data_IF_672158584402
#
_entry.id   IF_672158584402
#
_cell.length_a   1.000
_cell.length_b   1.000
_cell.length_c   1.000
_cell.angle_alpha   90.00
_cell.angle_beta   90.00
_cell.angle_gamma   90.00
#
_symmetry.space_group_name_H-M   'P 1'
#
loop_
_entity.id
_entity.type
_entity.pdbx_description
1 polymer ?
#
# COMPACT_ATOMS: atom_id res chain seq x y z
N UNK A 1 32.23 -31.68 -12.39
CA UNK A 1 32.46 -30.41 -11.37
C UNK A 1 31.17 -29.67 -11.73
N UNK A 2 30.55 -29.29 -10.86
CA UNK A 2 29.43 -28.12 -10.96
C UNK A 2 29.65 -26.62 -11.16
N UNK A 3 29.21 -25.54 -11.76
CA UNK A 3 29.46 -24.60 -11.14
C UNK A 3 27.88 -24.42 -10.62
N UNK A 4 28.32 -23.94 -9.45
CA UNK A 4 27.32 -23.27 -7.93
C UNK A 4 26.56 -22.28 -8.44
N UNK A 5 27.11 -21.42 -9.04
CA UNK A 5 25.89 -20.15 -9.12
C UNK A 5 25.20 -20.36 -10.67
N UNK A 6 25.42 -21.37 -11.69
CA UNK A 6 24.81 -21.11 -12.81
C UNK A 6 23.79 -22.14 -12.44
N UNK A 7 23.49 -23.38 -11.50
CA UNK A 7 22.80 -23.92 -10.94
C UNK A 7 21.69 -23.24 -10.03
N UNK A 8 22.25 -22.32 -9.70
CA UNK A 8 20.91 -21.30 -8.38
C UNK A 8 20.10 -20.80 -9.08
N UNK A 9 18.84 -20.97 -8.50
CA UNK A 9 17.80 -19.64 -8.73
C UNK A 9 18.77 -18.01 -8.56
N UNK A 10 18.27 -16.99 -9.07
CA UNK A 10 18.41 -16.30 -8.41
C UNK A 10 17.26 -15.34 -7.82
N UNK A 11 17.64 -15.36 -6.83
CA UNK A 11 16.68 -14.79 -5.87
C UNK A 11 16.87 -13.12 -5.53
N UNK A 12 15.64 -12.61 -6.27
CA UNK A 12 15.59 -11.06 -5.32
C UNK A 12 14.72 -10.97 -4.60
N UNK A 13 15.56 -9.86 -3.62
CA UNK A 13 14.79 -9.16 -2.10
C UNK A 13 13.32 -8.82 -2.55
N UNK A 14 12.78 -8.25 -1.34
CA UNK A 14 11.38 -7.96 -1.27
C UNK A 14 11.29 -6.70 -1.83
N UNK A 15 12.36 -5.53 -1.85
CA UNK A 15 12.99 -4.31 -2.22
C UNK A 15 12.92 -4.42 -3.71
N UNK A 16 14.04 -5.47 -4.04
CA UNK A 16 13.70 -5.38 -5.50
C UNK A 16 12.35 -5.53 -6.24
N UNK A 17 12.19 -6.95 -6.11
CA UNK A 17 10.53 -7.36 -6.00
C UNK A 17 9.77 -6.17 -6.35
N UNK A 18 9.83 -5.57 -4.79
CA UNK A 18 8.82 -4.13 -5.00
C UNK A 18 9.17 -3.09 -6.37
N UNK A 19 10.23 -3.18 -6.12
CA UNK A 19 10.81 -1.72 -7.68
C UNK A 19 10.60 -2.49 -8.93
N UNK A 20 10.74 -3.65 -9.20
CA UNK A 20 10.18 -4.28 -10.29
C UNK A 20 8.51 -4.23 -10.77
N UNK A 21 8.12 -4.05 -9.45
CA UNK A 21 6.68 -4.17 -9.76
C UNK A 21 5.88 -2.38 -10.00
N UNK A 22 6.97 -1.40 -9.26
CA UNK A 22 6.89 0.30 -9.65
C UNK A 22 6.84 0.02 -11.08
N UNK A 23 7.73 -0.12 -11.60
CA UNK A 23 8.51 -0.43 -13.17
C UNK A 23 7.72 -0.62 -14.23
N UNK A 24 6.86 -1.92 -13.79
CA UNK A 24 5.98 -2.40 -14.50
C UNK A 24 4.39 -2.23 -15.07
N UNK A 25 3.86 -1.42 -13.39
CA UNK A 25 3.08 -0.63 -13.15
C UNK A 25 2.97 0.65 -14.28
N UNK A 26 4.38 1.21 -13.94
CA UNK A 26 4.23 2.56 -15.06
C UNK A 26 4.85 2.42 -16.54
N UNK A 27 5.24 0.88 -16.68
CA UNK A 27 4.88 0.38 -18.18
C UNK A 27 3.25 0.33 -18.47
N UNK A 28 2.41 0.48 -17.91
CA UNK A 28 1.25 0.17 -18.30
C UNK A 28 0.75 -1.98 -17.85
N UNK A 29 1.53 -2.56 -17.30
CA UNK A 29 1.57 -3.53 -16.94
C UNK A 29 1.34 -4.09 -15.39
N UNK A 30 -0.30 -3.74 -15.69
CA UNK A 30 -0.97 -3.64 -14.17
C UNK A 30 -0.65 -5.37 -13.38
N UNK A 31 -1.40 -5.98 -14.31
CA UNK A 31 -0.83 -7.44 -14.27
C UNK A 31 0.38 -8.22 -13.53
N UNK A 32 1.39 -7.92 -14.64
CA UNK A 32 2.69 -8.25 -14.02
C UNK A 32 3.06 -7.41 -13.31
N UNK A 33 2.68 -6.07 -12.95
CA UNK A 33 3.68 -5.25 -11.33
C UNK A 33 2.62 -6.24 -10.24
N UNK A 34 1.35 -6.53 -10.42
CA UNK A 34 0.51 -7.36 -9.06
C UNK A 34 1.09 -8.63 -8.92
N UNK A 35 1.96 -9.56 -9.95
CA UNK A 35 3.01 -10.33 -9.93
C UNK A 35 4.09 -10.53 -9.07
N UNK A 36 4.81 -9.00 -9.29
CA UNK A 36 5.87 -8.77 -8.85
C UNK A 36 5.52 -8.27 -7.26
N UNK A 37 4.54 -7.60 -7.08
CA UNK A 37 4.26 -7.17 -5.80
C UNK A 37 4.24 -8.48 -5.14
N UNK A 38 2.83 -9.40 -5.25
CA UNK A 38 3.16 -10.49 -4.64
C UNK A 38 4.14 -10.99 -4.35
N UNK A 39 4.84 -11.58 -5.21
CA UNK A 39 6.00 -12.22 -4.79
C UNK A 39 6.87 -11.14 -3.96
N UNK A 40 6.47 -9.53 -3.87
CA UNK A 40 7.77 -9.39 -2.97
C UNK A 40 6.69 -9.87 -1.47
N UNK A 41 5.37 -9.46 -1.10
CA UNK A 41 5.18 -9.93 0.05
C UNK A 41 5.31 -11.61 -0.13
N UNK A 42 5.39 -12.11 -0.64
CA UNK A 42 5.96 -13.97 -0.36
C UNK A 42 7.34 -13.74 0.14
N UNK A 43 7.94 -12.63 -0.11
CA UNK A 43 9.19 -12.77 0.21
C UNK A 43 9.82 -11.96 1.80
N UNK A 44 8.81 -10.83 1.92
CA UNK A 44 8.18 -10.07 3.17
C UNK A 44 7.27 -10.08 3.28
N UNK A 45 6.25 -11.07 4.18
CA UNK A 45 4.79 -10.63 4.74
C UNK A 45 4.66 -8.81 5.30
N UNK A 46 5.66 -8.38 5.63
CA UNK A 46 5.94 -6.98 6.05
C UNK A 46 6.13 -6.10 5.67
N UNK A 47 5.97 -6.29 3.95
CA UNK A 47 6.90 -5.20 3.15
C UNK A 47 5.59 -4.34 2.97
N UNK A 48 5.46 -2.62 3.67
CA UNK A 48 4.21 -2.21 3.07
C UNK A 48 4.05 -1.81 1.89
N UNK A 49 5.30 -1.16 1.40
CA UNK A 49 5.53 -0.66 -0.25
C UNK A 49 4.92 -1.33 -1.05
N UNK A 50 4.71 -2.95 -0.51
CA UNK A 50 4.36 -3.91 -1.92
C UNK A 50 2.89 -4.38 -1.33
N UNK A 51 2.87 -3.89 -0.35
CA UNK A 51 1.12 -4.23 -0.20
C UNK A 51 0.70 -2.76 -0.83
N UNK A 52 0.50 -1.35 -0.72
CA UNK A 52 0.62 -0.37 -0.97
C UNK A 52 0.83 -0.61 -2.63
N UNK A 53 1.46 -0.76 -3.27
CA UNK A 53 1.76 -1.51 -4.93
C UNK A 53 0.78 -2.35 -5.33
N UNK A 54 0.44 -3.30 -4.73
CA UNK A 54 -0.38 -4.31 -5.32
C UNK A 54 -1.82 -3.87 -5.15
N UNK A 55 -2.38 -2.96 -4.19
CA UNK A 55 -3.64 -2.46 -4.19
C UNK A 55 -3.88 -1.42 -5.30
N UNK A 56 -2.58 -0.99 -6.32
CA UNK A 56 -2.78 0.50 -7.16
C UNK A 56 -2.73 -1.00 -8.09
N UNK A 57 -2.01 -2.00 -7.96
CA UNK A 57 -2.04 -3.02 -9.76
C UNK A 57 -3.46 -3.18 -10.04
N UNK A 58 -3.77 -3.77 -8.22
CA UNK A 58 -5.16 -4.96 -8.65
C UNK A 58 -6.44 -3.41 -9.20
N UNK A 59 -6.04 -2.55 -8.68
CA UNK A 59 -7.60 -1.58 -9.13
C UNK A 59 -7.03 -1.61 -10.70
N UNK A 60 -5.73 -0.98 -10.97
CA UNK A 60 -5.42 -0.98 -12.56
C UNK A 60 -5.82 -1.88 -13.69
N UNK A 61 -5.81 -2.81 -12.92
CA UNK A 61 -5.94 -3.95 -13.63
C UNK A 61 -8.15 -4.53 -13.53
N UNK A 62 -8.45 -3.52 -12.73
CA UNK A 62 -10.08 -3.35 -12.79
C UNK A 62 -9.99 -4.78 -11.66
N UNK A 63 -9.44 -5.48 -10.67
CA UNK A 63 -9.28 -6.88 -9.85
C UNK A 63 -10.13 -5.93 -8.47
N UNK A 64 -10.86 -5.17 -8.36
CA UNK A 64 -11.32 -4.46 -7.16
C UNK A 64 -11.53 -5.52 -5.99
N UNK A 65 -12.20 -6.57 -5.94
CA UNK A 65 -12.44 -7.17 -4.76
C UNK A 65 -11.11 -7.74 -4.66
N UNK A 66 -10.20 -8.10 -5.12
CA UNK A 66 -8.74 -8.15 -5.08
C UNK A 66 -8.21 -7.49 -4.10
N UNK A 67 -8.32 -6.19 -4.34
CA UNK A 67 -7.75 -4.77 -4.26
C UNK A 67 -8.30 -4.98 -2.66
N UNK A 68 -9.61 -5.13 -2.60
CA UNK A 68 -10.40 -4.29 -0.87
C UNK A 68 -9.38 -5.86 -0.07
N UNK A 69 -9.19 -6.93 -0.50
CA UNK A 69 -8.70 -7.88 0.37
C UNK A 69 -7.09 -7.89 0.59
N UNK A 70 -6.03 -7.19 -0.35
CA UNK A 70 -5.02 -6.70 0.01
C UNK A 70 -5.27 -5.43 1.12
N UNK A 71 -5.99 -4.65 0.91
CA UNK A 71 -6.39 -3.17 1.52
C UNK A 71 -6.45 -3.45 3.29
N UNK A 72 -7.26 -4.20 3.36
CA UNK A 72 -7.87 -5.23 4.84
C UNK A 72 -6.84 -5.95 5.12
N UNK A 73 -6.01 -6.60 4.70
CA UNK A 73 -4.72 -7.27 5.27
C UNK A 73 -3.52 -5.79 5.71
N UNK A 74 -3.59 -4.68 4.95
CA UNK A 74 -2.52 -4.00 4.98
C UNK A 74 -3.13 -2.96 6.50
N UNK A 75 -4.36 -2.78 6.48
CA UNK A 75 -5.09 -2.03 7.85
C UNK A 75 -4.75 -3.05 8.95
N UNK A 76 -4.86 -4.62 9.28
CA UNK A 76 -4.25 -5.35 10.22
C UNK A 76 -2.63 -5.27 10.62
N UNK A 77 -1.86 -4.96 9.13
CA UNK A 77 -0.18 -4.93 9.25
C UNK A 77 0.00 -3.70 10.17
N UNK A 78 -0.87 -2.39 9.44
CA UNK A 78 -0.33 -0.78 9.92
C UNK A 78 -1.56 -0.54 10.27
N UNK A 79 -2.32 -0.93 11.46
CA UNK A 79 -3.73 -0.95 11.75
C UNK A 79 -3.91 1.34 12.39
N UNK A 80 -2.57 1.96 12.86
CA UNK A 80 -2.70 3.06 12.64
C UNK A 80 -2.31 4.12 11.73
N UNK A 81 -2.30 3.68 10.64
CA UNK A 81 -1.52 4.12 9.59
C UNK A 81 -2.98 4.77 8.65
N UNK A 82 -2.96 6.21 8.42
CA UNK A 82 -3.84 6.58 7.96
C UNK A 82 -4.06 6.24 6.25
N UNK A 83 -2.92 5.84 5.79
CA UNK A 83 -2.57 5.82 4.27
C UNK A 83 -3.58 4.30 4.01
N UNK A 84 -3.18 3.53 5.18
CA UNK A 84 -3.95 1.86 4.88
C UNK A 84 -5.08 2.11 4.62
N UNK A 85 -6.22 3.08 5.80
CA UNK A 85 -7.34 2.97 5.51
C UNK A 85 -8.32 4.16 4.11
N UNK A 86 -7.00 4.79 4.11
CA UNK A 86 -7.58 5.38 2.90
C UNK A 86 -7.51 4.58 1.29
N UNK A 87 -6.06 3.56 1.55
CA UNK A 87 -5.78 2.76 0.32
C UNK A 87 -7.45 1.73 0.49
N UNK A 88 -7.63 1.36 1.71
CA UNK A 88 -8.96 0.84 1.55
C UNK A 88 -10.25 1.40 1.09
N UNK A 89 -10.46 2.67 1.75
CA UNK A 89 -11.73 3.18 1.41
C UNK A 89 -11.64 3.67 -0.52
N UNK A 90 -10.82 3.98 -0.99
CA UNK A 90 -10.39 3.53 -2.68
C UNK A 90 -10.88 2.28 -3.23
N UNK A 91 -10.35 1.32 -2.63
CA UNK A 91 -10.59 0.18 -2.85
C UNK A 91 -11.95 -0.79 -2.93
N UNK A 92 -12.43 -0.19 -1.84
CA UNK A 92 -14.31 -0.59 -1.39
C UNK A 92 -15.01 0.70 -2.60
N UNK A 93 -14.42 1.70 -2.47
CA UNK A 93 -15.55 2.40 -3.66
C UNK A 93 -15.53 2.10 -4.80
N UNK A 94 -14.37 1.37 -5.13
CA UNK A 94 -14.22 0.80 -6.57
C UNK A 94 -15.04 -0.07 -6.76
N UNK A 95 -15.09 -1.27 -5.74
CA UNK A 95 -15.68 -2.14 -6.30
C UNK A 95 -17.31 -2.12 -5.35
N UNK A 96 -17.69 -0.88 -5.34
CA UNK A 96 -19.02 -0.50 -5.24
C UNK A 96 -19.53 -0.92 -3.44
N UNK A 97 -18.44 -0.72 -2.87
CA UNK A 97 -19.17 -0.96 -1.18
C UNK A 97 -19.12 0.24 -0.82
N UNK A 98 -20.15 1.39 -1.26
CA UNK A 98 -19.70 2.71 -0.57
C UNK A 98 -20.25 2.91 0.56
N UNK A 99 -20.96 2.17 1.43
CA UNK A 99 -20.82 2.22 2.92
C UNK A 99 -19.95 2.01 3.72
N UNK A 100 -18.93 1.05 3.19
CA UNK A 100 -17.67 0.35 3.85
C UNK A 100 -16.65 1.23 3.72
N UNK A 101 -16.53 1.89 2.17
CA UNK A 101 -15.63 2.53 1.77
C UNK A 101 -15.79 4.35 2.91
N UNK A 102 -16.73 4.77 2.73
CA UNK A 102 -16.89 5.77 3.41
C UNK A 102 -16.43 5.60 5.13
N UNK A 103 -16.70 4.49 5.57
CA UNK A 103 -16.42 4.09 6.94
C UNK A 103 -15.08 3.88 7.32
N UNK A 104 -14.04 3.56 5.94
CA UNK A 104 -12.44 3.38 6.18
C UNK A 104 -12.40 5.11 6.25
N UNK A 105 -12.91 5.81 5.47
CA UNK A 105 -12.44 7.23 4.68
C UNK A 105 -12.56 7.79 6.42
N UNK A 106 -13.53 7.58 7.17
CA UNK A 106 -13.21 8.48 8.43
C UNK A 106 -12.55 8.02 9.08
N UNK A 107 -12.52 6.57 9.21
CA UNK A 107 -10.93 5.88 10.16
C UNK A 107 -9.88 6.72 9.87
N UNK A 108 -9.69 6.88 8.34
CA UNK A 108 -8.68 7.78 7.83
C UNK A 108 -8.15 8.89 8.61
N UNK A 109 -9.29 9.58 8.19
CA UNK A 109 -9.52 11.13 8.69
C UNK A 109 -9.44 11.14 10.54
N UNK A 110 -9.48 10.13 11.10
CA UNK A 110 -9.70 10.06 12.51
C UNK A 110 -8.59 9.82 12.74
N UNK A 111 -7.68 9.29 11.96
CA UNK A 111 -6.05 8.57 12.41
C UNK A 111 -5.20 9.88 11.67
N UNK A 112 -5.24 10.65 10.62
CA UNK A 112 -4.65 11.54 10.13
C UNK A 112 -4.83 12.92 11.33
N UNK A 113 -5.70 12.87 11.74
CA UNK A 113 -5.66 13.94 12.71
C UNK A 113 -5.22 13.71 14.28
N UNK A 114 -5.77 12.60 14.61
CA UNK A 114 -4.60 12.21 15.82
C UNK A 114 -3.00 12.58 15.63
N UNK A 115 -2.48 12.18 14.68
CA UNK A 115 -1.07 12.30 14.03
C UNK A 115 -0.68 13.91 14.40
N UNK A 116 -1.48 14.46 13.75
CA UNK A 116 -1.03 15.93 13.92
C UNK A 116 -1.40 16.40 14.80
N UNK A 117 -2.02 15.90 16.12
CA UNK A 117 -2.55 16.75 17.18
C UNK A 117 -1.23 16.09 18.03
N UNK A 118 -1.14 14.71 17.68
CA UNK A 118 0.48 13.99 18.42
C UNK A 118 2.16 14.68 18.01
N UNK A 119 1.89 15.28 16.79
CA UNK A 119 3.31 15.32 15.78
C UNK A 119 3.64 16.61 16.49
N UNK A 120 5.25 16.66 16.21
CA UNK A 120 5.84 17.87 16.05
C UNK A 120 5.41 19.56 15.27
N UNK A 121 4.87 18.92 13.93
CA UNK A 121 4.53 19.15 12.64
C UNK A 121 3.73 20.35 13.34
N UNK A 122 2.23 19.60 13.90
CA UNK A 122 0.90 20.09 14.70
C UNK A 122 1.37 21.21 15.50
N UNK A 123 2.26 21.27 16.48
CA UNK A 123 2.86 22.22 16.94
C UNK A 123 3.46 23.31 15.98
N UNK A 124 4.08 23.22 15.06
CA UNK A 124 4.93 24.01 13.99
C UNK A 124 4.10 25.26 13.79
N UNK A 125 2.53 23.86 12.88
CA UNK A 125 1.38 24.82 12.39
C UNK A 125 0.58 25.56 13.80
N UNK A 126 0.28 25.30 14.76
CA UNK A 126 -0.01 25.79 15.91
C UNK A 126 0.79 26.95 15.63
N UNK A 127 1.96 27.43 15.63
CA UNK A 127 2.86 28.47 15.80
C UNK A 127 2.87 29.24 14.81
N UNK A 128 2.30 28.95 13.22
CA UNK A 128 2.25 29.61 12.57
C UNK A 128 0.73 30.26 12.17
N UNK A 129 0.93 31.36 13.72
CA UNK A 129 -0.84 31.73 13.57
C UNK A 129 -0.55 33.08 12.90
N UNK A 130 -1.61 33.59 12.09
CA UNK A 130 -1.49 34.63 10.91
C UNK A 130 -1.80 36.20 12.02
N UNK A 131 -1.91 35.57 13.20
CA UNK A 131 -2.26 36.91 14.02
C UNK A 131 -1.05 37.33 15.00
N UNK A 132 -0.28 36.26 14.87
CA UNK A 132 1.03 36.10 15.82
C UNK A 132 2.04 37.45 15.47
#
# INVERSE_FOLDING_TARGET
MQPPSSSQPILLSADELSERGVELLAAGDARGSARAFRAAIAADSGHVEAHHGLIRALREAGQFEAAVAVALALTVLTPQDPLAHTSLSIALQKAGHIPEAEAAAARARILEWKHQLASPAGETEARHDPFA
#
